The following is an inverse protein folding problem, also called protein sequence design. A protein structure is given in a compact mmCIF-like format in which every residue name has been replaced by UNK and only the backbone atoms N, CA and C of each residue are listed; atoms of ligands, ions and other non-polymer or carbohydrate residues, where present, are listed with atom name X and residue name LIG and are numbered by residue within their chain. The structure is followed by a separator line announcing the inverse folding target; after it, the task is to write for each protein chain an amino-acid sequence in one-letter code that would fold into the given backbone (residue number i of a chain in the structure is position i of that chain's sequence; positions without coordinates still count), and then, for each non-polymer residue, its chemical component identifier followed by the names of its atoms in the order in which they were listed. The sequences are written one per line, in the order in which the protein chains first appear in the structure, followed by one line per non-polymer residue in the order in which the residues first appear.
data_IF_872081935484
#
_entry.id   IF_872081935484
#
_cell.length_a   1.000
_cell.length_b   1.000
_cell.length_c   1.000
_cell.angle_alpha   90.00
_cell.angle_beta   90.00
_cell.angle_gamma   90.00
#
_symmetry.space_group_name_H-M   'P 1'
#
loop_
_entity.id
_entity.type
_entity.pdbx_description
1 polymer ?
#
# COMPACT_ATOMS: atom_id res chain seq x y z
N UNK A 1 19.18 8.75 -28.55
CA UNK A 1 18.73 7.63 -27.71
C UNK A 1 19.55 7.63 -26.49
N UNK A 2 18.91 7.92 -25.55
CA UNK A 2 19.90 8.05 -23.85
C UNK A 2 20.26 6.74 -23.64
N UNK A 3 21.37 6.48 -23.79
CA UNK A 3 22.01 4.67 -22.85
C UNK A 3 21.38 4.77 -21.46
N UNK A 4 20.30 4.13 -21.50
CA UNK A 4 20.41 4.03 -19.88
C UNK A 4 21.24 3.35 -19.26
N UNK A 5 22.06 3.53 -18.24
CA UNK A 5 22.88 2.31 -17.48
C UNK A 5 21.78 1.22 -17.03
N UNK A 6 21.78 0.19 -16.90
CA UNK A 6 21.11 -0.43 -16.25
C UNK A 6 20.85 -0.77 -14.87
N UNK A 7 20.11 -0.63 -13.98
CA UNK A 7 20.29 -0.63 -12.11
C UNK A 7 21.46 -1.77 -11.94
N UNK A 8 22.10 -1.61 -11.09
CA UNK A 8 22.86 -2.24 -10.07
C UNK A 8 22.39 -2.81 -8.64
N UNK A 9 22.27 -4.42 -8.51
CA UNK A 9 22.16 -4.60 -7.25
C UNK A 9 22.80 -3.95 -5.96
N UNK A 10 24.07 -4.12 -6.56
CA UNK A 10 24.59 -3.53 -5.05
C UNK A 10 24.00 -2.10 -4.56
N UNK A 11 24.11 -1.29 -5.74
CA UNK A 11 23.56 0.24 -5.37
C UNK A 11 22.21 0.32 -5.03
N UNK A 12 21.17 -0.42 -5.51
CA UNK A 12 19.86 -0.98 -4.82
C UNK A 12 19.72 -1.15 -3.82
N UNK A 13 20.02 -2.27 -3.12
CA UNK A 13 20.46 -2.46 -1.47
C UNK A 13 21.22 -1.75 -1.11
N UNK A 14 20.39 -0.77 -0.14
CA UNK A 14 21.24 0.55 0.62
C UNK A 14 20.96 0.20 1.91
N UNK A 15 21.52 0.26 3.41
CA UNK A 15 21.13 0.35 4.42
C UNK A 15 21.14 1.55 4.99
N UNK A 16 21.46 3.05 4.39
CA UNK A 16 21.61 4.54 4.01
C UNK A 16 20.36 4.48 4.57
N UNK A 17 20.03 5.27 5.37
CA UNK A 17 19.02 5.61 6.54
C UNK A 17 18.30 7.30 6.21
N UNK A 18 17.06 8.07 5.59
CA UNK A 18 16.92 8.73 5.49
C UNK A 18 16.56 9.99 6.80
N UNK A 19 17.24 11.08 6.31
CA UNK A 19 17.99 12.29 7.78
C UNK A 19 18.98 11.48 8.31
N UNK A 20 19.70 10.29 8.43
CA UNK A 20 21.06 10.34 9.01
C UNK A 20 22.12 9.74 7.59
N UNK A 21 22.21 10.29 7.09
CA UNK A 21 23.25 10.04 5.79
C UNK A 21 24.69 9.48 6.05
N UNK A 22 24.97 10.80 7.11
CA UNK A 22 26.22 11.08 7.59
C UNK A 22 26.36 10.35 8.88
N UNK A 23 25.48 9.62 9.85
CA UNK A 23 25.36 8.88 11.07
C UNK A 23 26.09 7.74 11.18
N UNK A 24 27.74 7.50 11.53
CA UNK A 24 27.96 6.39 11.42
C UNK A 24 27.81 6.09 12.93
N UNK A 25 26.75 5.52 13.85
CA UNK A 25 26.09 5.14 14.70
C UNK A 25 27.06 3.58 15.22
N UNK A 26 27.99 3.63 16.51
CA UNK A 26 28.05 2.99 16.80
C UNK A 26 27.12 1.76 17.44
N UNK A 27 26.79 0.62 16.91
CA UNK A 27 25.90 -0.56 17.51
C UNK A 27 25.97 -1.32 18.54
N UNK A 28 25.34 -1.45 19.59
CA UNK A 28 25.73 -3.00 20.02
C UNK A 28 25.21 -3.76 19.97
N UNK A 29 24.10 -4.53 18.83
CA UNK A 29 23.00 -5.07 18.63
C UNK A 29 23.18 -5.71 16.86
N UNK A 30 23.14 -7.42 17.28
CA UNK A 30 23.30 -7.77 15.61
C UNK A 30 22.29 -7.62 14.47
N UNK A 31 20.81 -6.81 14.49
CA UNK A 31 20.18 -6.33 14.40
C UNK A 31 20.75 -5.69 13.05
N UNK A 32 20.15 -6.15 11.62
CA UNK A 32 19.94 -5.37 10.42
C UNK A 32 19.34 -3.98 10.49
N UNK A 33 19.79 -3.13 9.33
CA UNK A 33 19.05 -2.09 8.94
C UNK A 33 17.54 -2.18 8.57
N UNK A 34 17.43 -3.23 7.89
CA UNK A 34 15.67 -3.63 7.41
C UNK A 34 15.58 -4.23 8.56
N UNK A 35 15.86 -5.08 9.42
CA UNK A 35 14.93 -5.77 10.47
C UNK A 35 14.70 -4.50 11.35
N UNK A 36 15.47 -3.18 11.74
CA UNK A 36 15.21 -1.85 12.32
C UNK A 36 13.62 -1.49 11.40
N UNK A 37 13.72 -1.35 10.30
CA UNK A 37 12.69 -0.68 9.77
C UNK A 37 11.40 -1.47 9.61
N UNK A 38 11.46 -3.13 9.91
CA UNK A 38 10.54 -3.46 9.91
C UNK A 38 9.54 -3.42 11.39
N UNK A 39 10.74 -3.56 12.38
CA UNK A 39 9.92 -3.27 13.83
C UNK A 39 9.65 -1.56 14.11
N UNK A 40 10.12 -1.01 13.43
CA UNK A 40 9.97 0.81 13.35
C UNK A 40 8.18 0.74 12.58
N UNK A 41 8.32 -0.24 11.86
CA UNK A 41 6.66 -0.06 11.46
C UNK A 41 5.63 -0.64 12.36
N UNK A 42 6.23 -1.67 12.94
CA UNK A 42 5.16 -2.98 13.47
C UNK A 42 4.70 -1.81 14.75
N UNK A 43 5.67 -0.89 15.66
CA UNK A 43 5.41 -0.17 16.33
C UNK A 43 4.89 1.47 16.33
N UNK A 44 4.60 1.37 15.67
CA UNK A 44 3.98 2.71 14.47
C UNK A 44 2.76 2.77 15.16
N UNK A 45 2.37 4.14 15.54
CA UNK A 45 0.68 4.47 15.26
C UNK A 45 0.10 4.52 14.15
N UNK A 46 0.59 4.59 12.83
CA UNK A 46 -0.03 4.62 11.33
C UNK A 46 -0.30 3.06 11.20
N UNK A 47 0.87 2.10 11.69
CA UNK A 47 0.63 0.61 11.18
C UNK A 47 -0.92 0.19 12.25
N UNK A 48 -0.73 0.90 13.60
CA UNK A 48 -1.98 0.52 14.28
C UNK A 48 -3.05 0.03 13.70
N UNK A 49 -3.45 1.62 13.02
CA UNK A 49 -4.39 1.93 12.93
C UNK A 49 -5.17 1.84 11.89
N UNK A 50 -4.11 0.63 11.22
CA UNK A 50 -4.80 -0.34 10.14
C UNK A 50 -5.60 -1.42 10.78
N UNK A 51 -5.89 -1.75 11.88
CA UNK A 51 -6.43 -2.82 13.11
C UNK A 51 -7.91 -2.19 12.32
N UNK A 52 -8.26 -0.45 12.40
CA UNK A 52 -9.72 0.15 12.92
C UNK A 52 -9.98 0.31 10.96
N UNK A 53 -9.31 0.04 9.75
CA UNK A 53 -9.40 0.28 8.26
C UNK A 53 -10.10 -0.88 7.79
N UNK A 54 -11.03 -0.88 7.03
CA UNK A 54 -11.57 -1.89 5.97
C UNK A 54 -10.72 -2.07 5.13
N UNK A 55 -10.87 -3.45 5.05
CA UNK A 55 -9.79 -3.92 3.65
C UNK A 55 -11.10 -4.22 2.58
N UNK A 56 -11.91 -5.33 2.38
CA UNK A 56 -12.87 -4.82 1.36
C UNK A 56 -14.49 -5.08 2.04
N UNK A 57 -14.95 -5.82 2.96
CA UNK A 57 -15.73 -6.41 3.72
C UNK A 57 -15.73 -5.29 5.04
N UNK A 58 -17.23 -4.51 5.83
CA UNK A 58 -17.44 -4.08 6.82
C UNK A 58 -16.34 -4.59 7.84
N UNK A 59 -16.12 -3.72 8.63
CA UNK A 59 -15.47 -4.35 10.10
C UNK A 59 -16.45 -4.45 11.01
N UNK A 60 -16.13 -6.51 11.44
CA UNK A 60 -17.72 -7.03 11.76
C UNK A 60 -17.70 -6.96 13.21
N UNK A 61 -18.89 -7.22 13.53
CA UNK A 61 -19.35 -7.56 14.90
C UNK A 61 -19.49 -9.37 15.36
N UNK A 62 -19.18 -10.33 14.37
CA UNK A 62 -19.02 -11.12 14.60
C UNK A 62 -18.67 -12.59 13.76
N UNK A 63 -17.83 -11.69 12.59
CA UNK A 63 -17.72 -12.77 11.55
C UNK A 63 -16.03 -11.96 11.31
N UNK A 64 -14.93 -13.04 11.78
CA UNK A 64 -13.67 -12.46 11.54
C UNK A 64 -13.41 -12.93 9.79
N UNK A 65 -13.48 -11.25 9.47
CA UNK A 65 -12.25 -11.15 8.22
C UNK A 65 -11.30 -10.14 8.22
N UNK A 66 -10.66 -10.16 6.61
CA UNK A 66 -9.57 -9.57 7.11
C UNK A 66 -9.46 -8.05 7.33
N UNK A 67 -9.02 -7.45 8.04
CA UNK A 67 -8.92 -5.93 8.00
C UNK A 67 -7.20 -5.60 8.09
N UNK A 68 -7.01 -4.25 7.03
CA UNK A 68 -5.65 -3.99 6.81
C UNK A 68 -4.30 -4.26 7.15
N UNK A 69 -4.80 -4.48 8.70
CA UNK A 69 -3.32 -4.71 9.55
C UNK A 69 -3.10 -6.31 9.39
N UNK A 70 -4.51 -7.11 9.64
CA UNK A 70 -3.90 -8.60 9.46
C UNK A 70 -3.46 -9.07 7.88
N UNK A 71 -3.95 -8.62 6.74
CA UNK A 71 -3.75 -8.16 5.25
C UNK A 71 -2.70 -7.78 4.90
N UNK A 72 -1.91 -6.47 6.03
CA UNK A 72 -0.58 -6.12 5.54
C UNK A 72 0.41 -7.30 6.44
N UNK A 73 0.19 -7.92 7.35
CA UNK A 73 0.95 -8.61 8.01
C UNK A 73 1.11 -10.09 6.95
N UNK A 74 0.30 -10.56 6.28
CA UNK A 74 -0.14 -11.90 5.74
C UNK A 74 0.96 -11.74 4.30
N UNK A 75 0.63 -10.14 4.00
CA UNK A 75 1.32 -9.18 2.88
C UNK A 75 3.13 -9.29 3.06
N UNK A 76 3.29 -9.20 4.01
CA UNK A 76 4.45 -8.91 4.43
C UNK A 76 5.05 -10.58 4.98
N UNK A 77 4.78 -11.72 5.10
CA UNK A 77 5.19 -12.69 4.96
C UNK A 77 5.35 -13.48 3.63
N UNK A 78 4.07 -13.13 2.38
CA UNK A 78 4.39 -13.84 1.62
C UNK A 78 5.63 -12.85 1.06
N UNK A 79 5.58 -11.50 1.10
CA UNK A 79 6.52 -10.61 0.23
C UNK A 79 8.17 -11.27 0.65
N UNK A 80 7.93 -11.79 2.17
CA UNK A 80 9.38 -12.06 2.43
C UNK A 80 10.05 -13.67 1.83
N UNK A 81 8.83 -14.29 1.60
CA UNK A 81 9.32 -15.59 0.79
C UNK A 81 9.51 -15.45 -0.50
N UNK A 82 8.89 -15.11 -1.14
CA UNK A 82 9.28 -13.69 -2.09
C UNK A 82 10.89 -13.43 -2.21
N UNK A 83 11.08 -12.51 -1.72
CA UNK A 83 12.30 -12.38 -1.37
C UNK A 83 13.59 -12.84 -1.01
N UNK A 84 12.81 -13.59 -0.19
CA UNK A 84 14.23 -14.72 0.29
C UNK A 84 14.76 -15.72 -1.05
N UNK A 85 13.14 -16.66 -1.86
CA UNK A 85 13.42 -16.81 -2.82
C UNK A 85 14.01 -16.60 -3.92
N UNK A 86 14.28 -14.87 -4.15
CA UNK A 86 14.70 -14.81 -5.03
C UNK A 86 15.81 -14.60 -4.99
N UNK A 87 15.95 -14.20 -3.85
CA UNK A 87 17.54 -13.71 -3.00
C UNK A 87 18.21 -14.92 -3.47
N UNK A 88 17.89 -16.13 -3.57
CA UNK A 88 18.51 -17.66 -3.16
C UNK A 88 18.70 -18.06 -4.76
N UNK A 89 17.38 -17.86 -5.57
CA UNK A 89 17.54 -17.82 -7.44
C UNK A 89 18.89 -17.24 -8.10
N UNK A 90 19.04 -15.72 -7.79
CA UNK A 90 19.96 -14.66 -8.33
C UNK A 90 20.98 -14.86 -7.75
N UNK A 91 21.21 -15.50 -6.18
CA UNK A 91 22.81 -15.57 -5.89
C UNK A 91 23.35 -16.55 -6.43
N UNK A 92 22.85 -17.84 -7.25
CA UNK A 92 23.32 -18.90 -7.97
C UNK A 92 23.65 -18.44 -8.94
N UNK A 93 23.08 -17.55 -9.65
CA UNK A 93 23.81 -16.64 -10.84
C UNK A 93 24.59 -15.86 -10.84
N UNK A 94 24.38 -15.25 -9.61
CA UNK A 94 25.58 -13.95 -9.18
C UNK A 94 25.99 -14.03 -8.07
N UNK A 95 27.07 -15.34 -8.05
CA UNK A 95 27.78 -15.56 -6.40
C UNK A 95 28.20 -14.35 -5.86
N UNK A 96 28.81 -13.58 -6.94
CA UNK A 96 29.53 -12.14 -5.98
C UNK A 96 27.95 -10.82 -4.91
N UNK A 97 27.43 -11.85 -5.20
CA UNK A 97 25.49 -10.99 -4.27
C UNK A 97 25.83 -11.41 -3.03
N UNK A 98 26.29 -12.74 -2.97
CA UNK A 98 26.70 -13.57 -1.51
C UNK A 98 26.89 -12.61 -0.03
N UNK A 99 28.24 -12.02 -0.44
CA UNK A 99 29.01 -11.33 0.15
C UNK A 99 28.42 -9.64 0.37
N UNK A 100 27.47 -9.44 -0.24
CA UNK A 100 26.72 -7.95 0.11
C UNK A 100 25.66 -7.98 0.85
N UNK A 101 25.37 -7.12 0.76
CA UNK A 101 23.50 -6.81 1.64
C UNK A 101 22.05 -7.38 0.93
N UNK A 102 22.43 -8.13 0.06
CA UNK A 102 21.59 -8.61 -1.09
C UNK A 102 20.51 -9.92 -0.80
N UNK A 103 21.67 -10.23 0.19
CA UNK A 103 20.64 -11.90 1.02
C UNK A 103 19.72 -11.65 1.93
N UNK A 104 19.83 -9.54 2.27
CA UNK A 104 18.30 -9.66 3.30
C UNK A 104 17.02 -8.95 2.31
N UNK A 105 17.23 -9.06 1.10
CA UNK A 105 16.14 -8.94 0.30
C UNK A 105 14.58 -8.89 0.45
N UNK A 106 14.76 -10.12 1.11
CA UNK A 106 13.00 -10.78 1.87
C UNK A 106 12.92 -9.79 3.22
N UNK A 107 13.94 -9.89 3.96
CA UNK A 107 13.38 -8.37 4.94
C UNK A 107 13.16 -7.03 4.61
N UNK A 108 13.96 -6.70 3.68
CA UNK A 108 13.62 -5.64 2.97
C UNK A 108 11.89 -5.07 2.38
N UNK A 109 11.91 -6.66 1.58
CA UNK A 109 10.18 -6.69 0.93
C UNK A 109 9.46 -7.01 2.05
N UNK A 110 9.18 -7.43 3.03
CA UNK A 110 8.70 -7.66 4.22
C UNK A 110 8.41 -6.31 5.34
N UNK A 111 9.23 -5.50 5.23
CA UNK A 111 9.22 -4.49 5.56
C UNK A 111 8.63 -3.61 4.47
N UNK A 112 8.38 -3.05 3.13
CA UNK A 112 8.16 -2.40 2.51
C UNK A 112 6.39 -3.41 2.63
N UNK A 113 5.88 -4.54 2.49
CA UNK A 113 4.91 -5.10 2.39
C UNK A 113 3.89 -4.70 3.32
N UNK A 114 4.39 -4.56 4.74
CA UNK A 114 4.15 -3.55 5.94
C UNK A 114 3.52 -2.04 5.53
N UNK A 115 4.11 -1.84 4.90
CA UNK A 115 4.12 -0.06 5.18
C UNK A 115 3.25 0.36 3.52
N UNK A 116 2.91 -0.55 2.87
CA UNK A 116 2.31 -0.63 1.16
C UNK A 116 0.92 -0.14 1.19
N UNK A 117 0.36 -0.35 2.70
CA UNK A 117 -1.25 0.23 3.05
C UNK A 117 -1.29 1.52 4.11
N UNK A 118 -0.31 2.20 4.58
CA UNK A 118 -0.39 2.61 5.30
C UNK A 118 -0.78 4.11 5.02
N UNK A 119 -0.87 4.27 3.50
CA UNK A 119 -1.40 5.89 3.26
C UNK A 119 -3.10 5.78 2.81
N UNK A 120 -3.53 4.52 2.83
CA UNK A 120 -4.94 4.59 2.88
C UNK A 120 -6.07 4.97 3.83
N UNK A 121 -6.59 6.22 3.65
CA UNK A 121 -7.11 6.76 4.17
C UNK A 121 -8.74 5.29 4.89
N UNK A 122 -9.63 6.36 5.72
CA UNK A 122 -10.85 5.79 5.78
C UNK A 122 -11.55 5.25 4.68
N UNK A 123 -12.29 4.28 4.95
CA UNK A 123 -13.29 3.54 4.11
C UNK A 123 -12.21 3.19 2.55
N UNK A 124 -10.74 2.95 2.85
CA UNK A 124 -10.04 2.90 1.94
C UNK A 124 -10.40 3.51 0.05
N UNK A 125 -10.48 2.93 -1.04
CA UNK A 125 -11.02 3.81 -2.10
C UNK A 125 -12.19 4.57 -2.37
N UNK A 126 -13.17 4.23 -1.55
CA UNK A 126 -14.21 5.36 -1.54
C UNK A 126 -14.13 6.25 -0.55
N UNK A 127 -12.77 6.29 0.41
CA UNK A 127 -12.10 7.80 0.77
C UNK A 127 -11.65 8.18 0.14
N UNK A 128 -10.78 7.76 -0.50
CA UNK A 128 -10.01 8.71 -1.80
C UNK A 128 -10.45 9.28 -2.86
N UNK A 129 -11.86 8.48 -3.38
CA UNK A 129 -13.12 9.26 -4.03
C UNK A 129 -13.67 10.69 -3.61
N UNK A 130 -13.62 10.15 -2.49
CA UNK A 130 -14.53 11.14 -1.49
C UNK A 130 -13.49 12.86 -1.27
N UNK A 131 -11.95 12.29 -1.12
CA UNK A 131 -11.07 13.42 -1.11
C UNK A 131 -10.92 14.23 -2.61
N UNK A 132 -10.80 13.11 -2.86
CA UNK A 132 -10.78 14.03 -4.48
C UNK A 132 -12.03 14.63 -5.06
N UNK A 133 -13.00 14.26 -5.01
CA UNK A 133 -14.11 14.48 -5.45
C UNK A 133 -14.59 15.88 -4.86
N UNK A 134 -13.96 16.26 -3.74
CA UNK A 134 -14.48 17.25 -2.84
C UNK A 134 -13.50 18.37 -3.56
N UNK A 135 -12.43 18.41 -3.92
CA UNK A 135 -11.43 19.41 -4.91
C UNK A 135 -12.30 19.35 -6.54
N UNK A 136 -12.46 18.18 -7.18
CA UNK A 136 -12.76 18.22 -8.29
C UNK A 136 -14.58 18.71 -8.69
N UNK A 137 -15.55 18.48 -7.39
CA UNK A 137 -17.28 18.00 -7.81
C UNK A 137 -17.66 19.57 -6.75
N UNK A 138 -16.79 19.28 -5.65
CA UNK A 138 -17.34 19.97 -4.55
C UNK A 138 -17.01 21.55 -4.03
N UNK A 139 -17.50 21.82 -2.88
CA UNK A 139 -17.12 23.12 -2.19
C UNK A 139 -15.84 23.38 -2.43
N UNK A 140 -14.75 22.51 -2.20
CA UNK A 140 -13.30 22.76 -2.43
C UNK A 140 -12.86 23.17 -3.98
N UNK A 141 -13.54 23.09 -5.23
CA UNK A 141 -13.33 23.35 -6.25
C UNK A 141 -12.75 24.72 -6.55
N UNK A 142 -13.47 25.75 -5.49
CA UNK A 142 -12.92 27.33 -5.85
C UNK A 142 -11.88 27.33 -5.45
N UNK A 143 -11.32 26.66 -4.80
CA UNK A 143 -9.38 26.50 -4.29
C UNK A 143 -8.73 26.87 -5.27
N UNK A 144 -9.21 26.36 -6.76
CA UNK A 144 -7.96 26.22 -7.74
C UNK A 144 -7.12 27.40 -7.90
N UNK A 145 -8.05 28.33 -7.95
CA UNK A 145 -6.84 29.48 -8.14
C UNK A 145 -6.21 30.22 -6.91
N UNK A 146 -6.24 29.86 -5.80
CA UNK A 146 -5.37 29.88 -4.74
C UNK A 146 -4.17 29.30 -4.34
N UNK A 147 -4.45 28.08 -5.08
CA UNK A 147 -3.30 27.26 -4.83
C UNK A 147 -2.14 26.97 -6.37
N UNK A 148 -0.78 26.56 -5.82
CA UNK A 148 -0.25 26.45 -6.97
C UNK A 148 -0.73 25.03 -7.95
N UNK A 149 -0.69 25.21 -9.19
CA UNK A 149 -1.22 23.65 -10.32
C UNK A 149 -0.87 22.49 -9.78
N UNK A 150 0.43 22.26 -9.47
CA UNK A 150 1.25 21.55 -8.45
C UNK A 150 0.36 20.46 -7.27
N UNK A 151 0.02 21.47 -6.58
CA UNK A 151 -0.39 21.10 -5.19
C UNK A 151 -1.58 20.48 -5.91
N UNK A 152 -2.62 21.56 -6.44
CA UNK A 152 -3.95 20.91 -7.59
C UNK A 152 -4.15 19.88 -7.88
N UNK A 153 -2.83 19.29 -8.76
CA UNK A 153 -2.88 18.04 -9.32
C UNK A 153 -2.46 17.03 -7.74
N UNK A 154 -2.03 17.08 -7.14
CA UNK A 154 -1.73 16.16 -5.99
C UNK A 154 -3.01 15.82 -5.30
N UNK A 155 -3.82 17.20 -4.55
CA UNK A 155 -5.06 16.91 -3.51
C UNK A 155 -6.24 16.42 -4.87
N UNK A 156 -6.10 16.58 -6.37
CA UNK A 156 -7.51 16.01 -7.34
C UNK A 156 -7.02 15.09 -7.31
N UNK A 157 -6.37 14.31 -7.46
CA UNK A 157 -5.58 12.92 -7.73
C UNK A 157 -5.09 12.19 -6.35
N UNK A 158 -5.48 12.86 -5.29
CA UNK A 158 -5.32 12.42 -3.76
C UNK A 158 -5.00 10.24 -3.80
N UNK A 159 -3.77 9.77 -3.36
CA UNK A 159 -3.54 9.01 -3.72
C UNK A 159 -2.57 7.90 -2.40
N UNK A 160 -3.22 6.52 -2.11
CA UNK A 160 -2.85 6.01 -1.18
C UNK A 160 -1.25 5.70 -1.15
N UNK A 161 -0.68 5.01 -1.97
CA UNK A 161 0.55 4.83 -2.49
C UNK A 161 1.27 6.47 -2.17
N UNK A 162 0.89 7.27 -2.85
CA UNK A 162 1.39 8.67 -2.29
C UNK A 162 1.55 8.89 -0.98
N UNK A 163 0.36 8.81 -0.34
CA UNK A 163 0.50 9.06 1.16
C UNK A 163 1.19 8.35 1.93
N UNK A 164 1.44 6.56 1.81
CA UNK A 164 2.56 6.22 2.36
C UNK A 164 3.67 6.68 2.43
N UNK A 165 4.06 7.05 1.35
CA UNK A 165 5.46 7.62 0.69
C UNK A 165 5.41 8.44 2.18
N UNK A 166 4.61 9.88 1.94
CA UNK A 166 4.59 11.05 2.86
C UNK A 166 4.56 10.23 4.34
N UNK A 167 4.04 9.84 4.91
CA UNK A 167 3.70 9.10 5.94
C UNK A 167 5.41 8.98 6.92
N UNK A 168 5.82 8.11 5.78
CA UNK A 168 7.23 7.59 6.07
C UNK A 168 8.27 8.94 6.25
N UNK A 169 8.30 9.26 5.04
CA UNK A 169 8.95 10.56 5.05
C UNK A 169 9.16 11.86 5.54
N UNK A 170 7.64 12.42 5.47
CA UNK A 170 7.57 13.67 6.20
C UNK A 170 7.84 13.89 7.67
N UNK A 171 8.23 15.57 7.53
CA UNK A 171 8.58 15.91 8.94
C UNK A 171 7.48 16.74 9.37
N UNK A 172 6.94 15.86 10.20
CA UNK A 172 5.71 16.15 11.29
C UNK A 172 6.10 16.59 12.15
N UNK A 173 6.14 18.13 12.92
CA UNK A 173 5.67 18.52 14.12
C UNK A 173 6.53 17.62 14.72
N UNK A 174 7.29 17.86 16.11
CA UNK A 174 7.99 16.97 16.80
C UNK A 174 8.75 15.77 16.47
N UNK A 175 8.77 15.65 15.17
CA UNK A 175 9.59 14.44 14.42
C UNK A 175 10.97 15.31 13.87
N UNK A 176 12.05 14.45 14.11
CA UNK A 176 13.01 14.49 13.50
C UNK A 176 13.46 14.24 12.04
N UNK A 177 14.25 14.95 11.48
CA UNK A 177 14.70 14.61 9.70
C UNK A 177 14.41 13.48 9.57
N UNK A 178 13.71 13.13 7.95
CA UNK A 178 14.04 11.71 7.53
C UNK A 178 12.92 11.11 8.00
N UNK A 179 11.68 11.63 9.08
CA UNK A 179 10.63 11.10 9.41
C UNK A 179 10.71 9.74 10.25
N UNK A 180 10.14 8.32 9.69
CA UNK A 180 10.56 7.61 10.48
C UNK A 180 11.81 7.17 9.95
N UNK A 181 13.00 7.56 9.76
CA UNK A 181 14.05 7.29 9.21
C UNK A 181 13.92 6.00 8.93
N UNK A 182 13.90 5.57 7.72
CA UNK A 182 13.57 4.39 7.39
C UNK A 182 15.06 3.92 6.22
N UNK A 183 15.20 2.96 5.72
CA UNK A 183 16.62 2.78 4.64
C UNK A 183 15.57 3.07 3.24
N UNK A 184 17.11 3.64 2.56
CA UNK A 184 16.87 3.86 1.12
C UNK A 184 15.65 3.09 0.29
N UNK A 185 16.36 1.24 0.52
CA UNK A 185 15.70 0.19 -0.38
C UNK A 185 14.04 0.07 0.26
N UNK A 186 14.60 0.49 1.17
CA UNK A 186 12.75 0.06 1.89
C UNK A 186 11.77 1.37 1.43
N UNK A 187 12.29 2.31 1.65
CA UNK A 187 11.32 3.75 1.24
C UNK A 187 11.16 3.40 -1.00
N UNK A 188 11.99 2.78 -1.46
CA UNK A 188 12.10 2.65 -2.85
C UNK A 188 11.03 1.92 -3.20
N UNK A 189 11.28 0.15 -2.34
CA UNK A 189 10.95 -0.36 -2.30
C UNK A 189 9.15 -0.71 -2.47
N UNK A 190 8.46 0.91 -1.43
CA UNK A 190 6.84 0.98 -1.60
C UNK A 190 6.67 1.75 -2.62
N UNK A 191 6.75 2.69 -3.57
CA UNK A 191 7.02 3.35 -4.39
C UNK A 191 6.48 2.79 -5.96
N UNK A 192 5.22 2.05 -5.56
CA UNK A 192 4.76 1.42 -7.03
C UNK A 192 4.45 1.89 -7.74
N UNK A 193 4.57 3.41 -7.88
CA UNK A 193 4.27 4.32 -8.82
C UNK A 193 5.19 5.62 -8.64
N UNK A 194 6.24 5.32 -9.58
CA UNK A 194 7.61 6.14 -9.17
C UNK A 194 7.39 7.51 -9.92
N UNK A 195 6.24 8.20 -9.87
CA UNK A 195 6.07 9.60 -10.79
C UNK A 195 5.55 10.47 -10.41
N UNK A 196 5.48 12.00 -10.01
CA UNK A 196 4.60 13.01 -9.99
C UNK A 196 3.06 12.43 -10.05
N UNK A 197 2.13 13.20 -9.55
CA UNK A 197 0.75 13.46 -9.71
C UNK A 197 0.54 14.08 -11.11
N UNK A 198 1.32 15.26 -11.93
CA UNK A 198 1.36 15.75 -13.02
C UNK A 198 1.65 14.92 -14.20
N UNK A 199 2.26 13.50 -13.95
CA UNK A 199 2.58 12.42 -14.50
C UNK A 199 1.77 10.78 -14.38
N UNK A 200 0.81 11.54 -13.93
CA UNK A 200 -0.27 10.41 -13.71
C UNK A 200 -1.28 10.01 -14.99
N UNK A 201 -1.44 8.95 -15.09
CA UNK A 201 -2.65 8.22 -15.92
C UNK A 201 -3.53 8.39 -15.85
N UNK A 202 -4.75 7.96 -16.69
CA UNK A 202 -6.32 8.37 -16.50
C UNK A 202 -6.48 7.59 -15.40
N UNK A 203 -5.86 6.25 -14.51
CA UNK A 203 -6.26 5.91 -13.33
C UNK A 203 -5.92 6.74 -12.06
N UNK A 204 -4.92 8.12 -12.09
CA UNK A 204 -4.97 8.97 -11.33
C UNK A 204 -3.94 8.20 -10.29
N UNK A 205 -2.92 7.60 -10.53
CA UNK A 205 -2.20 6.67 -9.92
C UNK A 205 -0.88 7.12 -9.58
N UNK A 206 -0.36 7.78 -8.40
CA UNK A 206 1.37 8.24 -8.35
C UNK A 206 1.75 8.29 -7.19
N UNK A 207 3.49 7.97 -6.86
CA UNK A 207 4.01 7.43 -5.69
C UNK A 207 4.40 8.97 -5.13
N UNK A 208 4.18 9.70 -5.04
CA UNK A 208 4.86 11.15 -4.67
C UNK A 208 4.16 12.53 -4.62
N UNK A 209 3.87 13.13 -3.69
CA UNK A 209 3.52 14.46 -3.61
C UNK A 209 4.52 15.69 -4.06
N UNK A 210 4.24 16.88 -4.48
CA UNK A 210 5.19 17.62 -4.87
C UNK A 210 6.00 18.18 -3.44
N UNK A 211 5.72 18.22 -2.50
CA UNK A 211 6.51 18.13 -0.94
C UNK A 211 7.29 17.04 -0.88
N UNK A 212 7.69 15.60 -1.41
CA UNK A 212 8.03 14.83 -1.33
C UNK A 212 8.97 14.50 -2.52
N UNK A 213 8.75 15.22 -3.29
CA UNK A 213 9.42 15.20 -4.73
C UNK A 213 11.22 15.06 -4.85
N UNK A 214 11.57 15.74 -4.01
CA UNK A 214 13.22 16.14 -3.74
C UNK A 214 13.30 15.44 -3.18
N UNK A 215 12.87 14.60 -2.09
CA UNK A 215 13.17 13.71 -1.45
C UNK A 215 13.56 12.42 -2.05
N UNK A 216 12.55 12.10 -2.94
CA UNK A 216 12.47 10.68 -3.81
C UNK A 216 13.91 10.81 -5.36
N UNK A 217 13.81 12.04 -5.47
CA UNK A 217 14.71 12.36 -6.63
C UNK A 217 16.02 12.03 -5.97
N UNK A 218 16.46 12.07 -4.60
CA UNK A 218 17.94 12.24 -3.94
C UNK A 218 17.68 10.63 -3.78
N UNK A 219 16.74 9.81 -3.46
CA UNK A 219 16.44 8.40 -3.25
C UNK A 219 17.17 7.58 -4.52
N UNK A 220 16.06 8.24 -5.55
CA UNK A 220 16.17 7.43 -6.89
C UNK A 220 17.99 7.52 -7.26
N UNK A 221 18.23 9.21 -7.26
CA UNK A 221 19.67 9.19 -7.62
C UNK A 221 20.82 8.39 -6.94
N UNK A 222 20.68 8.67 -5.70
CA UNK A 222 21.76 7.23 -5.10
C UNK A 222 21.66 5.63 -5.07
N UNK A 223 20.22 5.33 -5.23
CA UNK A 223 20.24 3.96 -5.45
C UNK A 223 20.13 3.91 -7.10
N UNK A 224 20.74 4.71 -8.10
CA UNK A 224 20.77 4.67 -9.48
C UNK A 224 19.60 3.96 -9.73
N UNK A 225 18.24 4.77 -9.80
CA UNK A 225 16.98 4.50 -10.23
C UNK A 225 17.07 5.62 -11.68
N UNK A 226 16.96 5.22 -12.54
CA UNK A 226 16.79 5.95 -13.93
C UNK A 226 15.55 6.38 -13.65
N UNK A 227 16.00 8.04 -14.23
CA UNK A 227 14.77 8.72 -14.45
C UNK A 227 14.20 9.13 -16.21
N UNK A 228 13.12 8.68 -16.16
CA UNK A 228 12.65 8.39 -17.51
C UNK A 228 11.79 9.76 -18.09
N UNK A 229 12.10 10.74 -17.13
CA UNK A 229 11.42 11.66 -18.16
C UNK A 229 12.30 12.73 -18.88
N UNK A 230 11.88 13.58 -19.69
CA UNK A 230 13.25 14.89 -19.95
C UNK A 230 12.97 15.66 -19.51
N UNK A 231 13.87 16.48 -19.80
CA UNK A 231 14.08 17.91 -19.37
C UNK A 231 13.00 18.88 -19.24
N UNK A 232 12.09 19.44 -18.60
CA UNK A 232 10.72 19.89 -18.29
C UNK A 232 9.68 19.15 -18.58
N UNK A 233 9.30 17.83 -18.96
CA UNK A 233 8.34 17.07 -18.54
C UNK A 233 7.79 16.51 -17.24
N UNK A 234 6.85 16.26 -16.54
CA UNK A 234 6.71 15.92 -15.01
C UNK A 234 7.49 14.48 -15.00
N UNK A 235 7.95 14.15 -13.58
CA UNK A 235 9.09 13.66 -13.20
C UNK A 235 7.97 11.78 -13.09
N UNK A 236 9.00 11.13 -13.72
CA UNK A 236 8.82 9.48 -14.02
C UNK A 236 10.19 9.08 -14.07
N UNK A 237 10.56 8.14 -13.02
CA UNK A 237 11.31 7.33 -12.54
C UNK A 237 10.96 5.57 -13.06
N UNK A 238 11.87 4.81 -13.13
CA UNK A 238 11.63 3.11 -13.51
C UNK A 238 11.80 2.91 -11.92
N UNK A 239 10.77 1.39 -11.80
CA UNK A 239 10.45 0.78 -10.76
C UNK A 239 11.79 -0.05 -9.86
N UNK A 240 11.91 0.92 -8.79
CA UNK A 240 13.13 -0.24 -7.67
C UNK A 240 12.56 -1.40 -8.01
N UNK A 241 12.98 -2.53 -8.27
CA UNK A 241 12.70 -3.85 -8.62
C UNK A 241 12.61 -4.73 -7.78
N UNK A 242 12.22 -4.64 -6.15
CA UNK A 242 11.87 -5.01 -5.18
C UNK A 242 10.30 -4.49 -5.00
N UNK A 243 9.93 -3.43 -5.67
CA UNK A 243 8.52 -3.21 -6.18
C UNK A 243 7.67 -4.20 -6.66
N UNK A 244 8.10 -4.94 -7.55
CA UNK A 244 7.30 -6.29 -8.22
C UNK A 244 7.09 -7.62 -7.43
N UNK A 245 7.89 -7.86 -6.13
CA UNK A 245 7.69 -8.32 -5.55
C UNK A 245 6.95 -8.03 -4.15
N UNK A 246 6.65 -6.73 -3.68
CA UNK A 246 5.77 -6.10 -2.61
C UNK A 246 4.63 -6.35 -3.50
N UNK A 247 4.16 -5.58 -4.83
CA UNK A 247 2.80 -5.78 -5.84
C UNK A 247 2.31 -7.60 -5.84
N UNK A 248 3.21 -8.86 -6.24
CA UNK A 248 2.93 -9.73 -6.40
C UNK A 248 2.43 -10.18 -4.88
N UNK A 249 2.77 -9.72 -3.56
CA UNK A 249 2.91 -10.31 -2.00
C UNK A 249 1.49 -9.71 -1.91
N UNK A 250 1.08 -8.54 -2.48
CA UNK A 250 0.09 -7.47 -2.11
C UNK A 250 -1.49 -8.18 -3.43
N UNK A 251 -1.16 -8.45 -4.76
CA UNK A 251 -1.91 -9.35 -5.42
C UNK A 251 -2.46 -11.21 -4.99
N UNK A 252 -1.34 -11.42 -4.81
CA UNK A 252 -1.52 -12.33 -3.93
C UNK A 252 -2.45 -13.08 -2.80
N UNK A 253 -2.32 -12.35 -1.81
CA UNK A 253 -2.80 -12.19 -0.41
C UNK A 253 -4.16 -11.67 -0.99
N UNK A 254 -4.28 -10.38 -1.76
CA UNK A 254 -5.45 -9.64 -1.67
C UNK A 254 -6.49 -10.64 -2.45
N UNK A 255 -6.32 -10.92 -3.83
CA UNK A 255 -7.48 -11.78 -4.09
C UNK A 255 -7.59 -13.35 -3.52
N UNK A 256 -6.79 -13.76 -2.68
CA UNK A 256 -7.17 -15.17 -3.05
C UNK A 256 -7.58 -15.49 -1.01
N UNK A 257 -7.49 -14.49 -0.35
CA UNK A 257 -8.00 -14.00 0.99
C UNK A 257 -9.66 -13.53 0.95
N UNK A 258 -10.01 -12.57 0.05
CA UNK A 258 -11.40 -12.50 -0.55
C UNK A 258 -12.02 -13.29 -1.09
N UNK A 259 -11.50 -14.37 -1.63
CA UNK A 259 -12.10 -15.94 -1.93
C UNK A 259 -12.47 -16.39 -0.45
N UNK A 260 -11.51 -16.53 0.61
CA UNK A 260 -11.58 -16.98 1.92
C UNK A 260 -12.60 -16.74 2.50
N UNK A 261 -12.58 -15.36 2.89
CA UNK A 261 -13.41 -14.12 3.58
C UNK A 261 -14.88 -14.12 2.90
N UNK A 262 -15.08 -14.56 1.55
CA UNK A 262 -16.59 -14.39 0.13
C UNK A 262 -16.85 -15.80 1.02
N UNK A 263 -16.13 -16.92 1.52
CA UNK A 263 -16.90 -18.07 1.58
C UNK A 263 -17.18 -18.15 2.98
N UNK A 264 -16.25 -17.34 3.91
CA UNK A 264 -16.65 -17.33 5.66
C UNK A 264 -18.05 -16.53 5.42
N UNK A 265 -18.28 -15.47 4.77
CA UNK A 265 -19.48 -14.43 4.13
C UNK A 265 -20.80 -15.40 3.95
N UNK A 266 -20.45 -16.41 3.26
CA UNK A 266 -21.32 -17.28 2.75
C UNK A 266 -22.03 -16.76 1.43
N UNK A 267 -21.14 -15.58 0.73
CA UNK A 267 -21.49 -15.08 -0.55
C UNK A 267 -20.76 -15.95 -1.30
N UNK A 268 -19.67 -17.15 -1.40
CA UNK A 268 -19.47 -17.89 -1.65
C UNK A 268 -19.83 -18.96 -1.62
N UNK A 269 -20.31 -20.40 -1.80
CA UNK A 269 -20.43 -21.77 -1.45
C UNK A 269 -19.61 -22.76 -1.23
N UNK A 270 -19.04 -23.54 -0.54
CA UNK A 270 -17.67 -24.45 -0.68
C UNK A 270 -17.48 -25.00 -1.94
N UNK A 271 -18.56 -25.37 -2.65
CA UNK A 271 -18.05 -25.90 -4.08
C UNK A 271 -17.76 -24.84 -4.89
N UNK A 272 -18.35 -23.54 -4.83
CA UNK A 272 -18.03 -22.40 -5.70
C UNK A 272 -16.14 -22.24 -5.48
N UNK A 273 -16.19 -21.67 -3.62
CA UNK A 273 -14.94 -21.28 -3.22
C UNK A 273 -14.04 -22.77 -3.91
N UNK A 274 -13.79 -24.40 -3.62
CA UNK A 274 -13.13 -24.89 -3.84
C UNK A 274 -13.19 -25.26 -5.02
N UNK A 275 -13.95 -24.99 -6.26
CA UNK A 275 -13.77 -24.98 -8.00
C UNK A 275 -12.76 -23.69 -8.10
N UNK A 276 -13.11 -22.61 -7.53
CA UNK A 276 -11.59 -21.47 -7.68
C UNK A 276 -10.82 -21.65 -7.35
N UNK A 277 -10.35 -22.00 -6.42
CA UNK A 277 -9.02 -22.27 -5.71
C UNK A 277 -8.39 -24.01 -6.64
N UNK A 278 -8.88 -24.91 -6.93
CA UNK A 278 -8.04 -26.25 -7.33
C UNK A 278 -7.82 -25.99 -9.09
N UNK A 279 -8.49 -24.49 -9.50
CA UNK A 279 -8.19 -24.55 -10.97
C UNK A 279 -6.78 -23.95 -11.24
N UNK A 280 -5.96 -23.78 -10.16
CA UNK A 280 -4.99 -23.42 -10.07
C UNK A 280 -3.82 -24.80 -10.59
N UNK A 281 -4.25 -25.64 -10.21
CA UNK A 281 -3.65 -27.21 -10.71
C UNK A 281 -4.10 -27.76 -11.33
N UNK A 282 -3.33 -28.89 -12.23
CA UNK A 282 -3.55 -29.99 -12.84
C UNK A 282 -4.20 -30.73 -12.06
N UNK A 283 -4.89 -32.01 -12.87
CA UNK A 283 -5.89 -32.66 -12.56
C UNK A 283 -4.88 -33.38 -11.34
N UNK A 284 -3.43 -34.21 -11.40
CA UNK A 284 -2.84 -35.09 -10.57
C UNK A 284 -2.75 -34.24 -9.51
N UNK A 285 -2.10 -33.08 -9.51
CA UNK A 285 -2.42 -32.47 -8.07
C UNK A 285 -2.91 -31.98 -7.49
N UNK A 286 -4.51 -31.56 -8.15
CA UNK A 286 -6.32 -31.14 -7.42
C UNK A 286 -6.23 -32.97 -7.03
N UNK A 287 -6.09 -33.79 -7.85
CA UNK A 287 -6.32 -35.21 -7.00
C UNK A 287 -5.80 -35.41 -5.69
N UNK A 288 -4.29 -34.99 -5.37
CA UNK A 288 -3.31 -35.19 -4.46
C UNK A 288 -3.83 -34.22 -3.24
N UNK A 289 -4.28 -33.17 -3.45
CA UNK A 289 -4.76 -31.71 -2.61
C UNK A 289 -5.66 -32.72 -1.86
N UNK A 290 -7.17 -33.42 -2.09
CA UNK A 290 -8.43 -33.55 -2.07
C UNK A 290 -7.51 -34.84 -1.38
N UNK A 291 -7.13 -35.72 -1.55
CA UNK A 291 -6.25 -36.95 -1.20
C UNK A 291 -5.68 -36.58 0.56
N UNK A 292 -4.93 -35.77 0.46
CA UNK A 292 -4.33 -35.40 1.73
C UNK A 292 -5.55 -35.00 2.39
N UNK A 293 -6.54 -33.91 2.13
CA UNK A 293 -7.71 -33.33 3.12
C UNK A 293 -8.16 -34.58 3.35
N UNK A 294 -8.51 -35.76 3.16
CA UNK A 294 -9.18 -36.91 3.19
C UNK A 294 -8.30 -37.32 4.08
N UNK A 295 -6.71 -37.83 4.17
CA UNK A 295 -5.93 -38.59 4.97
C UNK A 295 -5.55 -38.29 6.37
N UNK A 296 -5.60 -36.51 6.16
CA UNK A 296 -5.54 -35.89 7.58
C UNK A 296 -6.69 -35.41 8.14
N UNK A 297 -7.84 -36.12 8.18
CA UNK A 297 -9.19 -36.34 8.00
C UNK A 297 -9.99 -34.86 8.59
N UNK A 298 -9.47 -34.08 7.63
CA UNK A 298 -10.09 -32.39 7.38
C UNK A 298 -11.66 -32.74 6.67
N UNK A 299 -12.33 -32.86 7.95
CA UNK A 299 -14.00 -32.58 7.80
C UNK A 299 -14.74 -30.97 7.72
N UNK A 300 -14.22 -30.31 8.61
CA UNK A 300 -14.49 -28.57 8.34
C UNK A 300 -14.94 -28.39 6.60
N UNK A 301 -15.61 -27.57 6.00
CA UNK A 301 -15.63 -26.73 5.29
C UNK A 301 -14.53 -25.59 5.05
N UNK A 302 -14.47 -24.97 6.34
CA UNK A 302 -13.56 -23.52 6.45
C UNK A 302 -11.88 -24.46 6.71
N UNK A 303 -11.72 -25.49 7.39
CA UNK A 303 -10.44 -25.78 7.04
C UNK A 303 -9.82 -26.58 5.91
N UNK A 304 -10.79 -27.12 5.42
CA UNK A 304 -10.67 -27.73 3.17
C UNK A 304 -10.15 -26.39 2.64
N UNK A 305 -10.87 -25.27 3.02
CA UNK A 305 -10.65 -23.74 2.13
C UNK A 305 -9.24 -23.57 2.32
N UNK A 306 -8.92 -23.19 3.56
CA UNK A 306 -7.51 -23.10 4.55
C UNK A 306 -6.35 -23.57 3.95
N UNK A 307 -6.80 -25.26 3.94
CA UNK A 307 -6.27 -25.81 3.15
C UNK A 307 -5.64 -25.49 1.86
N UNK A 308 -6.48 -25.85 1.10
CA UNK A 308 -6.82 -25.37 -0.49
C UNK A 308 -5.67 -23.80 -1.05
N UNK A 309 -6.61 -22.74 0.09
CA UNK A 309 -5.72 -21.54 -0.17
C UNK A 309 -4.46 -21.78 0.10
N UNK A 310 -3.72 -22.35 0.92
CA UNK A 310 -2.61 -22.36 1.51
C UNK A 310 -1.65 -22.77 0.05
N UNK A 311 -2.17 -24.28 -0.58
CA UNK A 311 -1.50 -24.71 -1.68
C UNK A 311 -1.50 -23.65 -2.98
N UNK A 312 -2.82 -22.84 -3.17
CA UNK A 312 -2.84 -21.81 -4.10
C UNK A 312 -1.59 -21.09 -3.49
N UNK A 313 -1.70 -20.49 -2.66
CA UNK A 313 -0.43 -18.89 -2.48
C UNK A 313 1.10 -19.52 -2.36
N UNK A 314 1.33 -21.20 -1.91
CA UNK A 314 2.86 -21.14 -2.28
C UNK A 314 2.96 -21.43 -3.96
N UNK A 315 2.11 -22.28 -4.41
CA UNK A 315 2.04 -21.98 -5.79
C UNK A 315 2.38 -21.05 -6.47
N UNK A 316 1.82 -19.61 -6.50
CA UNK A 316 2.29 -18.30 -6.95
C UNK A 316 3.19 -17.81 -6.46
N UNK A 317 3.62 -17.72 -5.25
CA UNK A 317 4.92 -17.28 -4.49
C UNK A 317 5.85 -18.04 -5.52
N UNK A 318 6.28 -19.46 -5.80
CA UNK A 318 6.75 -20.14 -7.03
C UNK A 318 6.95 -19.82 -8.22
N UNK A 319 5.85 -19.59 -8.87
CA UNK A 319 5.44 -19.03 -9.89
C UNK A 319 5.98 -17.27 -10.03
N UNK A 320 5.68 -16.85 -9.30
CA UNK A 320 6.04 -15.46 -9.16
C UNK A 320 7.56 -14.81 -9.48
N UNK A 321 8.54 -16.03 -8.03
CA UNK A 321 9.83 -16.34 -8.34
C UNK A 321 10.14 -16.55 -9.67
N UNK A 322 9.90 -17.58 -10.43
CA UNK A 322 9.96 -18.28 -11.81
C UNK A 322 10.07 -16.51 -12.43
N UNK A 323 8.84 -15.74 -12.33
CA UNK A 323 8.62 -14.74 -13.68
C UNK A 323 9.76 -13.37 -13.15
N UNK A 324 10.16 -13.52 -12.22
CA UNK A 324 11.44 -12.06 -11.90
C UNK A 324 12.84 -12.72 -12.47
N UNK A 325 12.47 -13.91 -11.83
CA UNK A 325 13.99 -14.37 -12.32
C UNK A 325 14.28 -14.68 -13.86
N UNK A 326 13.50 -14.99 -14.61
CA UNK A 326 13.18 -14.96 -15.99
C UNK A 326 13.79 -13.68 -16.75
N UNK A 327 12.64 -12.64 -16.00
CA UNK A 327 12.67 -10.82 -16.61
C UNK A 327 14.18 -9.95 -15.71
N UNK A 328 14.37 -10.67 -15.02
CA UNK A 328 15.50 -9.99 -14.65
C UNK A 328 16.05 -8.57 -15.16
N UNK A 329 16.98 -9.16 -16.57
CA UNK A 329 17.00 -7.92 -17.24
C UNK A 329 16.55 -6.94 -17.52
N UNK A 330 15.28 -7.51 -17.91
CA UNK A 330 13.95 -6.39 -17.84
C UNK A 330 13.65 -5.60 -17.18
N UNK A 331 13.63 -5.73 -16.13
CA UNK A 331 13.23 -5.09 -14.64
C UNK A 331 14.56 -4.22 -14.14
N UNK A 332 16.09 -4.81 -14.36
CA UNK A 332 17.38 -3.70 -14.07
C UNK A 332 16.97 -2.78 -15.05
N UNK A 333 16.86 -3.07 -16.33
CA UNK A 333 16.79 -2.26 -17.26
C UNK A 333 15.23 -1.49 -17.31
N UNK A 334 14.46 -1.65 -16.11
CA UNK A 334 13.30 -0.38 -16.39
C UNK A 334 12.04 -0.64 -17.23
N UNK A 335 12.20 -1.64 -18.35
CA UNK A 335 11.60 -1.86 -19.39
C UNK A 335 10.34 -2.97 -19.03
N UNK A 336 10.40 -3.76 -18.16
CA UNK A 336 9.40 -4.22 -17.50
C UNK A 336 7.98 -3.94 -17.20
N UNK A 337 7.33 -4.73 -17.88
CA UNK A 337 5.96 -4.15 -18.35
C UNK A 337 4.79 -4.86 -17.50
N UNK A 338 3.71 -4.31 -16.84
CA UNK A 338 2.83 -4.87 -16.15
C UNK A 338 3.28 -5.72 -14.62
N UNK A 339 2.94 -6.47 -13.82
CA UNK A 339 2.86 -7.06 -12.62
C UNK A 339 3.62 -8.68 -12.56
N UNK A 340 3.78 -9.19 -11.63
CA UNK A 340 4.83 -10.69 -11.79
C UNK A 340 3.16 -11.60 -12.28
N UNK A 341 1.80 -11.42 -11.69
CA UNK A 341 0.64 -12.66 -11.97
C UNK A 341 0.34 -12.33 -13.25
N UNK A 342 0.77 -10.96 -13.98
CA UNK A 342 0.72 -11.54 -15.66
C UNK A 342 1.41 -12.27 -16.39
N UNK A 343 2.62 -12.43 -15.78
CA UNK A 343 4.05 -13.17 -16.10
C UNK A 343 3.79 -14.98 -15.71
N UNK A 344 3.50 -15.06 -15.04
CA UNK A 344 3.36 -16.47 -14.61
C UNK A 344 2.79 -17.85 -15.63
N UNK A 345 2.69 -18.51 -15.45
CA UNK A 345 2.64 -19.60 -16.28
C UNK A 345 0.94 -19.94 -16.46
N UNK A 346 0.51 -20.24 -18.19
CA UNK A 346 -1.04 -19.80 -18.34
C UNK A 346 -2.00 -20.65 -17.35
N UNK A 347 -1.75 -21.41 -16.75
CA UNK A 347 -3.01 -22.19 -16.02
C UNK A 347 -2.87 -21.38 -14.60
N UNK A 348 -2.51 -21.49 -13.90
CA UNK A 348 -2.29 -20.16 -12.68
C UNK A 348 -2.80 -18.73 -12.73
N UNK A 349 -2.35 -18.56 -14.05
CA UNK A 349 -2.58 -17.05 -14.57
C UNK A 349 -4.09 -17.08 -15.02
N UNK A 350 -4.50 -18.21 -15.81
CA UNK A 350 -6.26 -18.54 -16.08
C UNK A 350 -6.65 -18.17 -14.75
N UNK A 351 -7.03 -18.82 -14.17
CA UNK A 351 -7.96 -19.55 -12.39
C UNK A 351 -7.45 -18.09 -11.45
N UNK A 352 -6.27 -17.24 -11.77
CA UNK A 352 -6.35 -15.95 -11.22
C UNK A 352 -7.39 -14.87 -11.50
N UNK A 353 -7.66 -15.11 -13.20
CA UNK A 353 -8.36 -14.32 -13.36
C UNK A 353 -9.59 -14.56 -13.30
N UNK A 354 -9.75 -16.01 -13.41
CA UNK A 354 -11.55 -16.33 -12.95
C UNK A 354 -11.55 -15.77 -11.57
N UNK A 355 -10.78 -15.95 -10.54
CA UNK A 355 -10.99 -15.62 -9.35
C UNK A 355 -11.50 -14.01 -9.19
N UNK A 356 -10.02 -13.37 -10.06
CA UNK A 356 -10.58 -11.79 -9.91
C UNK A 356 -12.49 -11.35 -10.98
N UNK A 357 -12.39 -12.39 -11.66
CA UNK A 357 -13.75 -12.01 -12.72
C UNK A 357 -14.99 -12.22 -11.49
N UNK A 358 -14.96 -13.25 -10.73
CA UNK A 358 -15.72 -13.83 -9.24
C UNK A 358 -15.70 -12.78 -8.31
N UNK A 359 -14.97 -12.31 -8.00
CA UNK A 359 -14.67 -11.23 -6.80
C UNK A 359 -15.12 -9.77 -7.40
N UNK A 360 -15.03 -9.52 -8.49
CA UNK A 360 -15.59 -8.09 -9.16
C UNK A 360 -17.09 -8.14 -9.38
N UNK A 361 -17.39 -9.49 -10.14
CA UNK A 361 -18.94 -9.62 -10.07
C UNK A 361 -20.34 -10.44 -8.67
N UNK A 362 -19.23 -11.02 -7.68
CA UNK A 362 -20.14 -10.83 -6.26
C UNK A 362 -19.85 -10.88 -5.21
N UNK A 363 -18.50 -10.58 -5.49
CA UNK A 363 -17.47 -9.64 -4.08
C UNK A 363 -18.02 -7.85 -3.73
N UNK A 364 -17.57 -7.64 -4.59
CA UNK A 364 -17.18 -5.72 -4.68
C UNK A 364 -18.52 -5.34 -4.92
N UNK A 365 -19.23 -5.98 -5.45
CA UNK A 365 -20.69 -5.37 -5.50
C UNK A 365 -21.83 -6.33 -4.96
N UNK A 366 -21.44 -6.91 -3.90
CA UNK A 366 -22.36 -7.04 -2.68
C UNK A 366 -22.83 -5.55 -1.99
N UNK A 367 -24.19 -6.16 -1.20
CA UNK A 367 -24.29 -4.88 -0.93
C UNK A 367 -24.10 -4.32 0.53
N UNK A 368 -23.72 -5.35 1.54
CA UNK A 368 -22.66 -4.96 2.57
C UNK A 368 -21.12 -4.11 1.79
N UNK A 369 -20.30 -4.14 1.18
CA UNK A 369 -19.05 -3.78 0.73
C UNK A 369 -20.01 -2.36 -0.20
N UNK A 370 -20.78 -1.87 -0.82
CA UNK A 370 -21.35 -1.36 -0.90
C UNK A 370 -22.15 -0.29 -0.03
N UNK A 371 -22.69 -0.51 0.75
CA UNK A 371 -23.51 -0.03 1.84
C UNK A 371 -22.15 0.89 2.63
N UNK A 372 -21.15 0.07 2.87
CA UNK A 372 -19.82 0.72 3.38
C UNK A 372 -18.98 2.13 2.54
N UNK A 373 -19.03 1.32 0.90
CA UNK A 373 -18.52 2.62 0.05
C UNK A 373 -19.74 3.56 0.23
N UNK A 374 -21.00 3.52 -0.02
CA UNK A 374 -21.25 4.93 0.11
C UNK A 374 -21.51 5.40 1.48
N UNK A 375 -21.46 4.97 2.55
CA UNK A 375 -21.64 5.43 3.70
C UNK A 375 -20.11 6.42 4.29
N UNK A 376 -19.05 5.68 4.01
CA UNK A 376 -18.11 6.10 3.68
C UNK A 376 -17.47 7.27 2.49
N UNK A 377 -18.03 7.32 1.70
CA UNK A 377 -17.93 7.96 1.00
C UNK A 377 -18.38 9.92 1.66
N UNK A 378 -19.70 9.41 2.17
CA UNK A 378 -20.56 10.60 2.79
C UNK A 378 -19.62 11.34 4.07
N UNK A 379 -19.25 9.98 4.64
CA UNK A 379 -18.38 10.82 6.03
C UNK A 379 -17.22 11.00 5.69
N UNK A 380 -16.52 11.09 4.49
CA UNK A 380 -14.87 11.92 4.33
C UNK A 380 -15.59 12.89 3.38
N UNK A 381 -16.81 13.34 2.50
CA UNK A 381 -16.63 14.29 1.83
C UNK A 381 -17.18 15.66 3.51
N UNK A 382 -18.17 15.12 4.02
CA UNK A 382 -18.60 15.73 5.36
C UNK A 382 -17.12 16.40 6.26
N UNK A 383 -16.36 15.56 5.97
CA UNK A 383 -15.24 15.74 6.95
C UNK A 383 -14.26 16.57 6.09
N UNK A 384 -14.26 16.46 4.62
CA UNK A 384 -13.31 17.71 4.03
C UNK A 384 -14.05 18.51 3.99
N UNK A 385 -15.21 18.62 4.13
CA UNK A 385 -15.88 19.87 3.58
C UNK A 385 -15.77 20.70 5.28
N UNK A 386 -15.80 20.43 6.07
CA UNK A 386 -15.48 21.11 7.54
C UNK A 386 -14.34 21.52 8.02
N UNK A 387 -13.38 20.52 7.68
CA UNK A 387 -12.27 20.73 8.13
C UNK A 387 -11.17 21.58 7.11
N UNK A 388 -11.00 21.30 5.84
CA UNK A 388 -10.66 22.40 4.85
C UNK A 388 -10.82 23.84 4.72
N UNK A 389 -12.70 24.16 5.18
CA UNK A 389 -13.21 24.91 5.28
C UNK A 389 -12.29 25.97 6.23
N UNK A 390 -12.41 25.04 7.53
CA UNK A 390 -11.67 25.68 8.80
C UNK A 390 -10.40 25.93 8.50
N UNK A 391 -9.55 25.30 7.84
CA UNK A 391 -8.17 25.68 7.13
C UNK A 391 -7.94 26.70 6.42
N UNK A 392 -8.75 26.90 5.81
CA UNK A 392 -9.04 28.15 4.71
C UNK A 392 -9.68 29.30 5.50
N UNK A 393 -10.62 29.33 6.27
CA UNK A 393 -11.03 30.81 7.67
C UNK A 393 -10.61 29.89 8.85
N UNK A 394 -9.72 30.45 8.94
CA UNK A 394 -9.12 29.37 10.64
C UNK A 394 -9.58 30.51 11.59
N UNK A 395 -10.11 31.89 11.41
CA UNK A 395 -10.54 32.70 12.33
C UNK A 395 -11.86 33.17 12.95
N UNK A 396 -12.61 31.68 11.96
CA UNK A 396 -14.17 31.94 12.48
C UNK A 396 -14.12 30.91 13.51
N UNK A 397 -15.42 31.37 14.31
CA UNK A 397 -15.86 31.06 15.74
C UNK A 397 -15.52 29.06 15.80
N UNK A 398 -16.43 28.73 14.86
CA UNK A 398 -16.39 27.24 14.44
C UNK A 398 -15.14 26.45 13.97
N UNK A 399 -14.33 27.48 12.91
CA UNK A 399 -12.95 26.56 12.42
C UNK A 399 -12.34 26.81 13.66
N UNK A 400 -12.02 27.65 14.72
CA UNK A 400 -11.06 27.65 15.72
C UNK A 400 -11.73 26.15 16.78
N UNK A 401 -12.95 25.58 16.83
CA UNK A 401 -13.15 24.69 17.12
C UNK A 401 -12.90 23.82 16.73
N UNK A 402 -12.98 22.81 15.49
CA UNK A 402 -12.88 22.29 14.74
C UNK A 402 -11.42 21.93 14.57
N UNK A 403 -10.45 22.90 14.72
CA UNK A 403 -8.69 22.95 14.40
C UNK A 403 -8.56 22.90 16.04
N UNK A 404 -8.85 23.22 17.21
CA UNK A 404 -8.61 22.60 18.50
C UNK A 404 -8.78 20.69 18.21
N UNK A 405 -9.25 19.89 17.10
CA UNK A 405 -9.26 18.72 17.21
C UNK A 405 -8.26 18.26 17.12
N UNK A 406 -7.62 18.84 15.82
CA UNK A 406 -6.80 18.60 14.87
C UNK A 406 -5.54 18.18 16.24
N UNK A 407 -5.21 17.32 15.59
CA UNK A 407 -3.35 16.78 16.40
C UNK A 407 -2.31 17.73 16.22
N UNK A 408 -1.86 18.32 17.30
CA UNK A 408 -0.22 19.43 17.31
C UNK A 408 0.37 18.58 16.21
N UNK A 409 0.31 17.43 15.82
CA UNK A 409 1.47 17.23 14.86
C UNK A 409 1.49 17.59 13.90
N UNK A 410 0.20 18.15 13.25
CA UNK A 410 -0.06 18.56 11.73
C UNK A 410 0.15 20.01 11.71
N UNK A 411 0.82 20.66 10.66
CA UNK A 411 1.16 21.85 10.83
C UNK A 411 -0.25 22.92 10.23
N UNK A 412 -1.14 22.68 10.68
CA UNK A 412 -2.38 23.65 11.02
C UNK A 412 -2.02 24.79 10.75
N UNK A 413 -1.14 25.40 11.81
CA UNK A 413 -1.09 26.62 12.61
C UNK A 413 0.07 27.18 11.78
N UNK A 414 0.58 26.96 10.07
CA UNK A 414 0.91 27.41 8.76
C UNK A 414 0.85 28.47 8.57
N UNK A 415 1.52 29.79 7.70
CA UNK A 415 0.80 31.06 7.21
C UNK A 415 0.77 30.76 5.93
N UNK A 416 1.16 29.83 5.51
CA UNK A 416 1.08 29.09 4.08
C UNK A 416 -0.22 28.41 3.84
N UNK A 417 -1.29 28.48 3.13
CA UNK A 417 -2.12 27.75 2.63
C UNK A 417 -2.64 26.38 2.41
N UNK A 418 -1.24 25.93 1.37
CA UNK A 418 -1.31 24.78 0.77
C UNK A 418 -0.94 23.10 2.16
N UNK A 419 0.29 24.42 2.81
CA UNK A 419 0.32 24.00 4.43
C UNK A 419 -0.68 23.53 5.02
N UNK A 420 -1.79 24.41 5.33
CA UNK A 420 -3.04 24.13 6.05
C UNK A 420 -3.99 23.08 5.31
N UNK A 421 -3.85 23.19 4.38
CA UNK A 421 -5.08 22.52 3.61
C UNK A 421 -4.28 21.11 3.69
N UNK A 422 -2.61 20.75 3.40
CA UNK A 422 -2.33 19.44 3.77
C UNK A 422 -2.57 18.61 4.98
N UNK A 423 -2.39 19.93 5.82
CA UNK A 423 -2.56 19.29 7.03
C UNK A 423 -3.68 18.17 6.91
N UNK A 424 -4.76 19.32 6.66
CA UNK A 424 -6.06 18.48 6.95
C UNK A 424 -6.32 17.22 6.22
N UNK A 425 -6.01 16.78 4.86
CA UNK A 425 -5.61 15.66 4.43
C UNK A 425 -5.28 15.06 5.57
N UNK A 426 -3.86 14.94 5.58
CA UNK A 426 -2.62 14.00 7.06
C UNK A 426 -3.64 14.01 7.89
N UNK A 427 -4.49 14.76 8.57
CA UNK A 427 -5.33 14.25 9.66
C UNK A 427 -6.61 13.34 9.43
N UNK A 428 -7.24 13.56 8.20
CA UNK A 428 -8.86 12.86 7.81
C UNK A 428 -8.16 11.40 7.50
N UNK A 429 -7.37 11.39 5.98
CA UNK A 429 -6.51 10.29 6.39
C UNK A 429 -5.82 9.40 7.23
N UNK A 430 -5.47 10.03 8.06
CA UNK A 430 -4.69 9.46 9.14
C UNK A 430 -5.94 8.71 10.56
N UNK A 431 -7.19 9.25 9.88
CA UNK A 431 -7.85 8.53 10.96
C UNK A 431 -8.46 6.65 10.52
N UNK A 432 -8.70 5.97 11.53
CA UNK A 432 -9.65 4.75 10.99
C UNK A 432 -10.95 5.17 10.94
N UNK A 433 -11.79 4.36 10.61
CA UNK A 433 -13.27 4.05 9.97
C UNK A 433 -13.93 4.29 11.36
N UNK A 434 -13.20 4.04 12.21
CA UNK A 434 -14.48 4.11 13.04
C UNK A 434 -14.45 5.82 14.19
N UNK A 435 -12.88 5.93 14.03
CA UNK A 435 -12.70 7.80 14.33
C UNK A 435 -12.91 8.88 13.41
N UNK A 436 -13.05 7.76 12.28
CA UNK A 436 -13.82 9.02 10.85
C UNK A 436 -15.69 9.10 11.63
N UNK A 437 -16.22 8.25 11.48
CA UNK A 437 -17.45 7.99 12.05
C UNK A 437 -17.90 8.61 13.48
N UNK A 438 -16.84 8.50 14.27
CA UNK A 438 -17.23 9.32 15.45
C UNK A 438 -17.10 11.00 15.43
N UNK A 439 -15.67 11.34 14.55
CA UNK A 439 -16.23 12.62 14.51
C UNK A 439 -17.02 13.55 13.68
N UNK A 440 -17.33 12.71 12.36
CA UNK A 440 -18.52 13.04 11.81
C UNK A 440 -19.94 13.31 12.37
N UNK A 441 -20.18 12.08 13.21
CA UNK A 441 -21.39 12.53 14.39
C UNK A 441 -21.22 13.47 15.06
N UNK A 442 -20.21 13.87 15.77
CA UNK A 442 -20.04 14.91 16.63
C UNK A 442 -20.12 16.48 16.16
N UNK A 443 -19.69 16.38 14.59
CA UNK A 443 -19.33 17.62 13.51
C UNK A 443 -21.64 17.59 13.66
N UNK A 444 -21.90 16.73 12.94
CA UNK A 444 -23.10 16.82 12.62
C UNK A 444 -23.92 16.78 14.14
N UNK A 445 -24.20 16.82 14.65
CA UNK A 445 -24.95 16.70 16.17
C UNK A 445 -25.82 15.69 16.58
N UNK A 446 -25.20 14.51 15.86
CA UNK A 446 -26.47 13.29 15.71
C UNK A 446 -24.96 12.74 17.26
N UNK A 447 -24.83 12.50 17.65
CA UNK A 447 -23.96 12.01 19.26
C UNK A 447 -23.16 12.86 19.61
N UNK A 448 -23.60 13.33 20.90
CA UNK A 448 -22.71 14.09 22.11
C UNK A 448 -22.12 13.44 23.18
N UNK A 449 -20.56 13.73 23.20
CA UNK A 449 -19.86 13.33 24.12
C UNK A 449 -20.14 12.67 25.43
N UNK A 450 -20.38 11.49 25.62
CA UNK A 450 -20.80 11.42 27.16
C UNK A 450 -19.41 11.32 27.86
N UNK A 451 -19.87 12.20 28.83
CA UNK A 451 -18.39 12.21 29.80
C UNK A 451 -18.41 11.43 30.76
#
# INVERSE_FOLDING_TARGET
MRIFVPMNWQQLISNKRLGQEERHAERHDDRSEFKRDYDRLIFSAPFRRLQNKTQVFPLPGSIFVHNRLTHSLEVASVGRSLGDDVAHELMRRHPELCDTLFPQIGTIVSAACLAHDLGNPPFGHSGEKAIQAYFTEGDGAGLQEKVSSAFWSDITHFEGNANAFRILTHRFKGRRDGGFVMTYSTLASIVKYPYSSAAASKKGKFGFFTTEQDLYQRIAREMGIPCLSKPGEPLRYARHPLVYLVEAADDICYEIMDIEDSHKLKILTFEETAELLLQFFDEATRQRILQRIVDEGITDNNEKVIYMRASVIGLLEHECVGAFVEHEDEILNGTFEGSLIQHISERPRKAYSACTAVSVRKIYNSKPVLDVELSGYKIIETLMDSLVQAAVYPDKFHSRQLIGRVSSQYHIDSPDLETRIMAMIDYISGMTDVYALDIYQKINGISLPIV
#
